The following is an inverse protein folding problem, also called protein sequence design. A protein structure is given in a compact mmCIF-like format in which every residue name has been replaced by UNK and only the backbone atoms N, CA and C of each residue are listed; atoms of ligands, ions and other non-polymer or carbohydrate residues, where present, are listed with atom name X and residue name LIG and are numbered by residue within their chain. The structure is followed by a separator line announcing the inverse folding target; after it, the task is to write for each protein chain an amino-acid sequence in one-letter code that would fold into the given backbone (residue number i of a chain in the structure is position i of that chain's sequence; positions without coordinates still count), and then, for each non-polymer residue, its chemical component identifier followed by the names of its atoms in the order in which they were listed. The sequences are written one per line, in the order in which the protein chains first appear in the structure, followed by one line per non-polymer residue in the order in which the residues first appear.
data_IF_084239426935
#
_entry.id   IF_084239426935
#
_cell.length_a   1.000
_cell.length_b   1.000
_cell.length_c   1.000
_cell.angle_alpha   90.00
_cell.angle_beta   90.00
_cell.angle_gamma   90.00
#
_symmetry.space_group_name_H-M   'P 1'
#
loop_
_entity.id
_entity.type
_entity.pdbx_description
1 polymer ?
#
# COMPACT_ATOMS: atom_id res chain seq x y z
N UNK A 1 10.21 22.63 -18.49
CA UNK A 1 11.26 21.62 -18.21
C UNK A 1 9.97 20.49 -18.35
N UNK A 2 9.93 19.79 -19.61
CA UNK A 2 9.60 18.60 -20.01
C UNK A 2 9.74 17.49 -18.77
N UNK A 3 8.06 16.79 -19.03
CA UNK A 3 8.15 15.63 -17.75
C UNK A 3 8.48 14.31 -18.51
N UNK A 4 9.74 14.08 -17.30
CA UNK A 4 10.36 12.57 -17.79
C UNK A 4 8.82 11.82 -17.66
N UNK A 5 8.89 11.57 -19.28
CA UNK A 5 7.65 10.16 -19.53
C UNK A 5 8.82 8.96 -18.77
N UNK A 6 8.34 8.47 -17.24
CA UNK A 6 8.71 7.44 -16.55
C UNK A 6 8.77 6.82 -17.23
N UNK A 7 9.38 5.45 -17.15
CA UNK A 7 9.50 4.26 -17.42
C UNK A 7 8.13 3.73 -17.42
N UNK A 8 8.24 2.97 -18.76
CA UNK A 8 7.00 2.56 -19.06
C UNK A 8 6.78 0.69 -18.37
N UNK A 9 5.98 0.11 -17.36
CA UNK A 9 6.29 -1.57 -17.16
C UNK A 9 6.86 -1.87 -18.22
N UNK A 10 7.63 -3.37 -17.74
CA UNK A 10 7.95 -4.13 -18.67
C UNK A 10 6.65 -5.14 -19.30
N UNK A 11 5.94 -5.34 -18.36
CA UNK A 11 4.84 -6.30 -18.81
C UNK A 11 3.57 -5.43 -17.66
N UNK A 12 2.14 -5.80 -18.22
CA UNK A 12 1.25 -5.23 -17.81
C UNK A 12 -0.17 -6.49 -17.83
N UNK A 13 -0.52 -7.07 -16.94
CA UNK A 13 -1.66 -7.91 -17.38
C UNK A 13 -2.83 -8.18 -16.36
N UNK A 14 -3.93 -8.92 -16.23
CA UNK A 14 -4.44 -9.96 -15.15
C UNK A 14 -4.77 -11.05 -14.49
N UNK A 15 -4.28 -11.39 -13.14
CA UNK A 15 -4.29 -12.02 -12.71
C UNK A 15 -5.31 -12.95 -11.98
N UNK A 16 -5.90 -13.95 -12.04
CA UNK A 16 -7.56 -14.45 -11.76
C UNK A 16 -7.06 -15.14 -10.45
N UNK A 17 -7.84 -14.22 -9.68
CA UNK A 17 -7.46 -15.53 -7.91
C UNK A 17 -8.42 -16.44 -7.97
N UNK A 18 -7.77 -17.15 -6.74
CA UNK A 18 -8.67 -18.74 -6.24
C UNK A 18 -10.02 -18.01 -6.20
N UNK A 19 -10.55 -17.62 -5.44
CA UNK A 19 -11.54 -16.46 -4.98
C UNK A 19 -12.06 -16.13 -6.24
N UNK A 20 -11.81 -16.12 -7.84
CA UNK A 20 -12.65 -15.72 -8.93
C UNK A 20 -12.29 -14.21 -9.05
N UNK A 21 -11.72 -13.58 -8.29
CA UNK A 21 -11.33 -11.82 -8.36
C UNK A 21 -10.06 -12.01 -9.55
N UNK A 22 -10.59 -10.82 -10.66
CA UNK A 22 -9.39 -10.42 -11.92
C UNK A 22 -8.69 -8.98 -11.76
N UNK A 23 -7.22 -9.37 -11.07
CA UNK A 23 -6.48 -8.41 -10.30
C UNK A 23 -5.43 -7.71 -11.47
N UNK A 24 -5.56 -6.81 -11.98
CA UNK A 24 -4.97 -5.85 -12.77
C UNK A 24 -3.51 -5.94 -12.66
N UNK A 25 -2.17 -5.85 -12.64
CA UNK A 25 -0.91 -5.71 -12.37
C UNK A 25 0.10 -5.11 -13.38
N UNK A 26 0.98 -4.42 -12.71
CA UNK A 26 2.34 -3.77 -14.17
C UNK A 26 3.52 -4.41 -13.57
N UNK A 27 4.48 -5.17 -13.93
CA UNK A 27 5.52 -5.10 -13.91
C UNK A 27 6.82 -4.70 -14.43
N UNK A 28 7.29 -4.04 -13.19
CA UNK A 28 8.69 -3.26 -14.03
C UNK A 28 9.84 -3.42 -13.32
N UNK A 29 10.78 -3.09 -14.34
CA UNK A 29 12.22 -3.77 -14.74
C UNK A 29 12.72 -5.74 -14.95
N UNK A 30 13.37 -6.02 -15.11
CA UNK A 30 13.44 -7.22 -15.44
C UNK A 30 12.99 -8.60 -14.80
N UNK A 31 11.76 -9.16 -15.26
CA UNK A 31 11.15 -10.49 -14.78
C UNK A 31 12.14 -11.47 -13.97
N UNK A 32 13.29 -11.74 -14.69
CA UNK A 32 14.26 -13.14 -14.53
C UNK A 32 14.60 -12.46 -13.21
N UNK A 33 14.97 -11.41 -12.75
CA UNK A 33 15.37 -10.51 -11.67
C UNK A 33 15.14 -11.41 -10.42
N UNK A 34 16.47 -11.86 -9.53
CA UNK A 34 16.08 -12.69 -8.34
C UNK A 34 16.08 -11.14 -7.41
N UNK A 35 15.81 -10.36 -7.29
CA UNK A 35 15.43 -9.29 -6.11
C UNK A 35 14.07 -9.14 -6.79
N UNK A 36 13.08 -9.07 -5.81
CA UNK A 36 11.33 -9.26 -6.43
C UNK A 36 11.24 -8.36 -5.45
N UNK A 37 10.12 -7.74 -5.38
CA UNK A 37 9.42 -6.40 -4.61
C UNK A 37 8.33 -6.54 -4.90
N UNK A 38 7.44 -6.82 -4.16
CA UNK A 38 5.15 -6.43 -4.41
C UNK A 38 5.04 -5.47 -3.62
N UNK A 39 4.67 -4.31 -4.33
CA UNK A 39 3.96 -2.95 -3.52
C UNK A 39 2.41 -2.53 -3.67
N UNK A 40 1.60 -2.52 -2.18
CA UNK A 40 0.19 -2.58 -2.32
C UNK A 40 0.06 -1.59 -2.03
N UNK A 41 -0.74 -0.35 -2.95
CA UNK A 41 -1.42 0.93 -2.91
C UNK A 41 -2.24 1.17 -1.46
N UNK A 42 -2.43 2.10 -1.32
CA UNK A 42 -2.88 2.67 -0.32
C UNK A 42 -4.97 3.08 -0.35
N UNK A 43 -5.94 2.77 0.27
CA UNK A 43 -7.20 2.98 0.50
C UNK A 43 -7.62 4.08 -0.68
N UNK A 44 -8.47 3.58 -1.92
CA UNK A 44 -8.96 4.46 -2.96
C UNK A 44 -7.57 5.04 -3.76
N UNK A 45 -6.82 4.30 -3.91
CA UNK A 45 -5.64 4.74 -4.88
C UNK A 45 -5.64 3.63 -5.96
N UNK A 46 -4.94 3.13 -6.59
CA UNK A 46 -5.04 2.55 -7.95
C UNK A 46 -3.23 1.84 -7.48
N UNK A 47 -2.74 0.73 -8.69
CA UNK A 47 -1.45 0.34 -8.44
C UNK A 47 -0.52 1.44 -9.09
N UNK A 48 -0.60 2.77 -9.75
CA UNK A 48 0.01 3.78 -10.27
C UNK A 48 0.60 4.78 -9.09
N UNK A 49 -0.02 4.51 -7.79
CA UNK A 49 0.39 5.25 -6.39
C UNK A 49 1.87 4.84 -6.48
N UNK A 50 2.41 3.33 -7.08
CA UNK A 50 3.56 3.20 -5.87
C UNK A 50 4.72 3.14 -7.79
N UNK A 51 4.22 3.74 -8.48
CA UNK A 51 5.07 3.86 -10.00
C UNK A 51 6.13 4.79 -9.58
N UNK A 52 6.42 5.87 -8.87
CA UNK A 52 7.52 6.83 -8.81
C UNK A 52 8.45 5.98 -8.24
N UNK A 53 8.17 5.42 -7.09
CA UNK A 53 9.31 4.44 -6.22
C UNK A 53 9.96 3.25 -6.98
N UNK A 54 8.56 2.49 -8.29
CA UNK A 54 9.00 1.23 -9.02
C UNK A 54 9.81 1.82 -9.82
N UNK A 55 9.59 2.80 -10.53
CA UNK A 55 10.63 2.99 -11.70
C UNK A 55 11.86 3.38 -11.15
N UNK A 56 12.50 3.89 -9.97
CA UNK A 56 13.58 4.18 -9.00
C UNK A 56 14.02 2.45 -8.65
N UNK A 57 13.12 1.63 -8.19
CA UNK A 57 13.85 0.46 -8.03
C UNK A 57 14.22 -0.42 -9.26
N UNK A 58 13.21 -0.44 -10.56
CA UNK A 58 13.47 -1.37 -11.80
C UNK A 58 14.98 -1.23 -12.38
N UNK A 59 16.15 -0.62 -12.13
CA UNK A 59 17.13 -1.07 -12.45
C UNK A 59 17.88 -2.48 -11.75
N UNK A 60 17.53 -2.65 -10.34
CA UNK A 60 18.04 -3.33 -9.67
C UNK A 60 16.99 -4.59 -9.16
N UNK A 61 15.66 -4.20 -9.17
CA UNK A 61 14.53 -5.38 -8.74
C UNK A 61 13.14 -5.93 -9.82
N UNK A 62 13.12 -6.82 -10.26
CA UNK A 62 11.93 -6.45 -10.26
C UNK A 62 10.23 -6.16 -9.43
N UNK A 63 9.47 -5.45 -9.48
CA UNK A 63 8.86 -4.78 -9.37
C UNK A 63 7.40 -4.89 -9.52
N UNK A 64 6.77 -5.53 -9.04
CA UNK A 64 5.44 -5.53 -9.28
C UNK A 64 4.26 -4.98 -8.16
N UNK A 65 3.70 -4.27 -9.23
CA UNK A 65 2.39 -2.96 -8.80
C UNK A 65 0.84 -3.78 -8.63
N UNK A 66 0.12 -4.06 -7.66
CA UNK A 66 -1.39 -4.34 -8.43
C UNK A 66 -2.63 -3.31 -7.87
N UNK A 67 -3.35 -3.61 -8.82
CA UNK A 67 -4.81 -2.88 -7.80
C UNK A 67 -5.15 -4.27 -7.12
N UNK A 68 -5.68 -3.80 -5.64
CA UNK A 68 -6.54 -4.79 -5.41
C UNK A 68 -7.73 -4.62 -5.78
N UNK A 69 -8.66 -5.87 -4.82
CA UNK A 69 -9.86 -5.93 -5.17
C UNK A 69 -10.60 -4.92 -5.00
N UNK A 70 -11.47 -4.60 -5.81
CA UNK A 70 -12.39 -3.20 -5.68
C UNK A 70 -11.66 -1.81 -5.95
N UNK A 71 -10.62 -1.98 -6.33
CA UNK A 71 -9.55 -0.95 -6.84
C UNK A 71 -9.23 -0.79 -8.45
N UNK A 72 -8.95 0.27 -8.72
CA UNK A 72 -8.16 1.03 -10.61
C UNK A 72 -8.63 -0.05 -11.20
N UNK A 73 -8.28 -0.69 -11.99
CA UNK A 73 -8.72 -1.73 -12.90
C UNK A 73 -8.64 -3.24 -12.50
N UNK A 74 -9.19 -3.75 -11.24
CA UNK A 74 -9.36 -5.19 -10.85
C UNK A 74 -10.54 -5.10 -10.58
N UNK A 75 -11.38 -6.44 -10.42
CA UNK A 75 -12.69 -6.78 -10.50
C UNK A 75 -13.33 -5.93 -9.10
N UNK A 76 -14.07 -4.92 -9.30
CA UNK A 76 -14.97 -4.58 -7.98
C UNK A 76 -16.10 -5.83 -7.74
N UNK A 77 -15.70 -6.57 -7.16
CA UNK A 77 -16.66 -7.90 -6.68
C UNK A 77 -17.19 -7.43 -4.75
N UNK A 78 -18.60 -7.98 -4.88
CA UNK A 78 -19.21 -7.67 -3.91
C UNK A 78 -19.03 -8.09 -2.49
N UNK A 79 -18.64 -6.95 -1.99
CA UNK A 79 -17.97 -7.52 -0.02
C UNK A 79 -19.27 -8.40 0.25
N UNK A 80 -18.57 -8.98 2.24
CA UNK A 80 -17.55 -8.51 2.46
C UNK A 80 -16.45 -8.33 1.79
N UNK A 81 -15.33 -7.47 2.58
CA UNK A 81 -13.64 -7.99 2.28
C UNK A 81 -13.35 -7.88 3.75
N UNK A 82 -12.58 -9.21 3.85
CA UNK A 82 -11.73 -9.34 4.68
C UNK A 82 -10.03 -9.05 4.38
N UNK A 83 -9.21 -8.98 5.58
CA UNK A 83 -7.89 -8.65 5.33
C UNK A 83 -6.85 -9.74 5.11
N UNK A 84 -7.33 -11.10 5.17
CA UNK A 84 -7.20 -12.24 4.52
C UNK A 84 -7.28 -12.34 3.53
N UNK A 85 -8.57 -12.16 3.16
CA UNK A 85 -9.29 -12.13 1.57
C UNK A 85 -7.54 -11.58 0.59
N UNK A 86 -7.55 -10.10 1.32
CA UNK A 86 -6.74 -9.44 0.57
C UNK A 86 -5.35 -9.84 0.39
N UNK A 87 -4.78 -10.59 1.29
CA UNK A 87 -3.74 -11.14 1.53
C UNK A 87 -3.92 -12.97 0.79
N UNK A 88 -4.57 -13.23 0.74
CA UNK A 88 -5.03 -14.40 -0.78
C UNK A 88 -5.01 -14.37 -1.80
N UNK A 89 -5.45 -12.89 -2.22
CA UNK A 89 -5.22 -12.13 -3.54
C UNK A 89 -3.96 -12.27 -3.29
N UNK A 90 -3.07 -11.33 -2.59
CA UNK A 90 -1.65 -10.83 -2.87
C UNK A 90 -0.70 -12.85 -3.45
N UNK A 91 -1.08 -13.78 -2.51
CA UNK A 91 -0.82 -15.33 -2.48
C UNK A 91 -1.01 -15.05 -4.15
N UNK A 92 -2.03 -15.80 -4.52
CA UNK A 92 -2.57 -15.90 -5.64
C UNK A 92 -1.71 -14.88 -6.79
N UNK A 93 -1.63 -13.75 -6.73
CA UNK A 93 -0.77 -13.07 -7.39
C UNK A 93 0.55 -13.15 -8.14
N UNK A 94 1.35 -13.61 -6.58
CA UNK A 94 2.78 -13.82 -7.01
C UNK A 94 2.47 -15.60 -7.28
N UNK A 95 1.80 -16.12 -7.26
CA UNK A 95 1.27 -17.74 -7.64
C UNK A 95 1.08 -17.66 -9.56
N UNK A 96 1.08 -16.75 -9.61
CA UNK A 96 0.74 -16.06 -11.55
C UNK A 96 1.50 -15.81 -11.87
N UNK A 97 2.30 -15.39 -10.85
CA UNK A 97 3.69 -14.30 -11.60
C UNK A 97 4.80 -15.52 -11.58
N UNK A 98 4.85 -16.20 -11.32
CA UNK A 98 6.02 -17.32 -11.13
C UNK A 98 6.86 -17.09 -9.10
N UNK A 99 6.11 -16.35 -8.81
CA UNK A 99 7.11 -16.08 -7.72
C UNK A 99 7.12 -16.39 -5.64
N UNK A 100 7.82 -17.41 -5.83
CA UNK A 100 7.78 -17.93 -4.65
C UNK A 100 7.45 -17.26 -3.42
N UNK A 101 8.52 -15.63 -3.25
CA UNK A 101 8.38 -14.77 -2.48
C UNK A 101 8.95 -13.55 -2.91
N UNK A 102 8.84 -12.88 -2.37
CA UNK A 102 9.28 -11.29 -2.36
C UNK A 102 9.13 -10.18 -1.50
N UNK A 103 10.14 -8.85 -1.50
CA UNK A 103 9.98 -8.11 -0.48
C UNK A 103 8.62 -7.72 -0.70
N UNK A 104 7.78 -7.70 0.06
CA UNK A 104 6.42 -7.09 0.62
C UNK A 104 6.13 -5.64 1.08
N UNK A 105 6.08 -4.78 0.38
CA UNK A 105 5.67 -2.88 0.92
C UNK A 105 4.37 -2.38 0.46
N UNK A 106 3.77 -1.81 1.75
CA UNK A 106 2.22 -1.25 1.25
C UNK A 106 2.46 -0.32 2.09
N UNK A 107 1.22 0.71 1.86
CA UNK A 107 1.43 2.40 2.17
C UNK A 107 -0.40 1.77 2.82
N UNK A 108 -0.84 2.70 4.06
CA UNK A 108 -1.84 2.98 4.55
C UNK A 108 -2.92 1.66 4.53
N UNK A 109 -4.06 1.47 3.55
CA UNK A 109 -4.39 0.04 3.49
C UNK A 109 -4.00 -1.10 3.08
N UNK A 110 -2.83 -0.98 2.28
CA UNK A 110 -1.94 -1.88 1.65
C UNK A 110 -0.62 -2.08 2.76
N UNK A 111 -0.28 -1.76 3.99
CA UNK A 111 0.69 -2.12 4.69
C UNK A 111 -0.26 -2.99 5.88
N UNK A 112 -2.04 -2.43 5.95
CA UNK A 112 -2.33 -3.39 6.58
C UNK A 112 -2.30 -4.86 6.00
N UNK A 113 -2.66 -5.16 4.61
CA UNK A 113 -2.56 -6.09 3.50
C UNK A 113 -1.39 -6.81 3.56
N UNK A 114 -0.42 -6.33 3.69
CA UNK A 114 1.48 -6.62 3.90
C UNK A 114 1.49 -7.51 5.14
N UNK A 115 1.15 -6.52 6.35
CA UNK A 115 1.03 -7.58 7.52
C UNK A 115 0.49 -8.23 7.63
N UNK A 116 -1.12 -8.54 6.88
CA UNK A 116 -1.43 -9.76 7.11
C UNK A 116 -1.08 -10.62 5.98
N UNK A 117 -0.69 -10.60 5.13
CA UNK A 117 0.02 -11.82 4.07
C UNK A 117 1.07 -11.81 5.13
N UNK A 118 2.23 -11.35 5.68
CA UNK A 118 3.65 -11.94 6.10
C UNK A 118 3.03 -12.94 7.23
N UNK A 119 1.90 -12.27 7.87
CA UNK A 119 1.26 -13.10 8.61
C UNK A 119 0.55 -14.59 8.60
N UNK A 120 -0.12 -14.98 7.20
CA UNK A 120 -0.46 -16.23 6.38
C UNK A 120 0.38 -16.68 5.95
N UNK A 121 1.12 -16.00 4.97
CA UNK A 121 2.48 -16.79 4.39
C UNK A 121 3.97 -16.39 5.20
N UNK A 122 4.45 -16.62 5.90
CA UNK A 122 5.65 -16.06 6.03
C UNK A 122 6.91 -16.59 5.76
N UNK A 123 7.16 -18.06 4.59
CA UNK A 123 8.07 -18.16 3.72
C UNK A 123 7.46 -17.49 2.25
N UNK A 124 6.71 -16.74 2.36
CA UNK A 124 6.56 -15.85 1.03
C UNK A 124 7.03 -14.64 1.10
N UNK A 125 7.71 -14.27 2.68
CA UNK A 125 8.09 -12.78 2.67
C UNK A 125 9.66 -12.81 3.22
N UNK A 126 10.25 -11.89 2.12
CA UNK A 126 11.95 -12.08 2.65
C UNK A 126 12.21 -10.42 3.47
N UNK A 127 11.75 -9.70 3.45
CA UNK A 127 11.50 -8.39 3.89
C UNK A 127 9.91 -7.58 3.98
N UNK A 128 9.94 -6.72 5.12
CA UNK A 128 8.15 -5.81 5.35
C UNK A 128 8.80 -4.50 5.20
N UNK A 129 8.32 -4.01 4.25
CA UNK A 129 7.98 -2.52 3.75
C UNK A 129 6.81 -1.69 4.14
N UNK A 130 6.46 -0.81 5.43
CA UNK A 130 5.40 -0.33 6.20
C UNK A 130 5.55 1.25 6.44
N UNK A 131 4.38 1.47 5.09
CA UNK A 131 4.34 3.11 4.80
C UNK A 131 3.36 3.93 5.07
N UNK A 132 2.97 4.39 6.30
CA UNK A 132 2.13 5.72 6.79
C UNK A 132 1.10 4.60 7.50
N UNK A 133 1.27 3.84 7.90
CA UNK A 133 -0.14 2.53 7.94
C UNK A 133 0.25 2.38 9.50
N UNK A 134 -0.65 1.09 10.03
CA UNK A 134 -0.61 0.56 11.44
C UNK A 134 -1.62 -1.03 11.32
N UNK A 135 -1.24 -1.46 12.42
CA UNK A 135 -1.92 -3.01 12.91
C UNK A 135 -3.25 -2.71 12.91
N UNK A 136 -3.63 -1.65 13.92
CA UNK A 136 -4.67 -1.42 14.41
C UNK A 136 -5.43 0.11 14.56
N UNK A 137 -6.35 0.08 14.02
CA UNK A 137 -6.78 1.67 13.90
C UNK A 137 -7.69 2.19 15.27
N UNK A 138 -7.85 1.59 15.89
CA UNK A 138 -7.96 1.91 17.52
C UNK A 138 -9.75 1.37 17.75
N UNK A 139 -10.13 1.51 18.79
CA UNK A 139 -11.63 0.56 19.69
C UNK A 139 -12.46 1.18 18.81
N UNK A 140 -12.41 2.84 18.34
CA UNK A 140 -13.58 3.83 17.50
C UNK A 140 -13.37 3.21 15.93
N UNK A 141 -12.43 2.61 15.61
CA UNK A 141 -12.23 2.21 14.52
C UNK A 141 -13.35 1.28 13.53
N UNK A 142 -14.36 0.80 14.41
CA UNK A 142 -15.63 -0.15 13.44
C UNK A 142 -16.42 0.68 13.39
N UNK A 143 -16.80 1.68 14.59
CA UNK A 143 -17.71 2.72 14.22
C UNK A 143 -17.61 4.30 13.12
N UNK A 144 -16.17 4.35 13.11
CA UNK A 144 -15.80 5.44 12.71
C UNK A 144 -15.44 5.46 11.11
N UNK A 145 -15.09 3.91 10.83
CA UNK A 145 -14.98 3.52 8.94
C UNK A 145 -16.54 3.61 8.56
N UNK A 146 -17.63 2.51 9.72
CA UNK A 146 -19.07 2.43 9.22
C UNK A 146 -19.13 3.96 8.70
N UNK A 147 -19.07 5.07 9.63
CA UNK A 147 -19.47 6.32 9.00
C UNK A 147 -18.90 6.90 8.12
N UNK A 148 -17.79 6.59 7.87
CA UNK A 148 -17.10 6.69 6.44
C UNK A 148 -17.91 6.08 5.30
N UNK A 149 -17.97 4.64 5.61
CA UNK A 149 -18.40 3.93 4.29
C UNK A 149 -19.96 4.56 4.37
N UNK A 150 -20.48 4.82 4.91
CA UNK A 150 -22.08 5.09 5.09
C UNK A 150 -21.97 6.67 4.11
N UNK A 151 -21.26 7.69 4.69
CA UNK A 151 -21.09 9.10 3.91
C UNK A 151 -20.46 9.13 2.52
N UNK A 152 -20.44 8.07 2.07
CA UNK A 152 -19.36 7.76 0.57
C UNK A 152 -20.90 7.20 -0.38
N UNK A 153 -21.58 6.15 0.76
CA UNK A 153 -22.24 5.55 -0.43
C UNK A 153 -23.70 6.87 -0.26
N UNK A 154 -24.46 7.75 0.53
CA UNK A 154 -24.77 8.45 0.31
C UNK A 154 -25.20 9.80 -0.37
N UNK A 155 -23.66 10.26 -0.71
CA UNK A 155 -23.22 11.87 -0.37
C UNK A 155 -22.03 11.70 -1.62
N UNK A 156 -21.30 9.97 -2.35
CA UNK A 156 -20.39 10.10 -3.31
C UNK A 156 -19.09 10.68 -2.46
N UNK A 157 -18.12 10.60 -3.46
CA UNK A 157 -16.56 10.80 -2.63
C UNK A 157 -16.27 12.36 -3.00
N UNK A 158 -16.77 13.10 -3.42
CA UNK A 158 -16.48 14.50 -4.00
C UNK A 158 -16.47 15.52 -3.03
N UNK A 159 -17.85 15.40 -1.70
CA UNK A 159 -17.60 15.89 -0.48
C UNK A 159 -16.65 15.87 0.72
N UNK A 160 -16.03 14.85 0.10
CA UNK A 160 -14.17 14.49 0.89
C UNK A 160 -13.56 14.46 0.39
N UNK A 161 -13.31 15.64 -0.47
CA UNK A 161 -11.72 15.63 -1.51
C UNK A 161 -11.12 16.49 -0.54
N UNK A 162 -11.76 17.56 -0.13
CA UNK A 162 -10.66 18.51 0.07
C UNK A 162 -9.86 17.63 1.78
N UNK A 163 -11.05 16.98 2.31
CA UNK A 163 -10.78 16.59 3.71
C UNK A 163 -9.59 15.43 3.51
N UNK A 164 -9.25 15.02 1.90
CA UNK A 164 -8.71 14.16 1.90
C UNK A 164 -7.43 14.15 1.43
N UNK A 165 -7.21 15.29 0.87
CA UNK A 165 -6.30 16.38 0.03
C UNK A 165 -4.84 16.11 1.19
N UNK A 166 -6.27 17.30 2.03
CA UNK A 166 -4.92 17.62 3.24
C UNK A 166 -4.64 16.96 4.28
N UNK A 167 -5.19 15.63 4.17
CA UNK A 167 -4.50 14.18 4.80
C UNK A 167 -3.47 13.29 4.25
N UNK A 168 -3.49 13.16 2.81
CA UNK A 168 -2.68 12.75 2.00
C UNK A 168 -1.32 13.66 1.77
N UNK A 169 -1.52 14.85 1.97
CA UNK A 169 -0.07 15.81 1.11
C UNK A 169 -0.19 16.48 2.47
N UNK A 170 1.18 17.11 2.36
CA UNK A 170 1.90 18.20 3.24
C UNK A 170 1.58 19.56 2.34
N UNK A 171 1.37 20.90 3.12
CA UNK A 171 1.06 21.95 2.17
C UNK A 171 2.13 22.65 1.00
N UNK A 172 3.33 22.51 1.31
CA UNK A 172 4.19 22.55 0.94
C UNK A 172 4.31 21.71 -0.91
N UNK A 173 3.60 20.32 -0.14
CA UNK A 173 3.66 19.40 -1.66
C UNK A 173 3.05 19.79 -2.45
N UNK A 174 1.62 20.08 -1.81
CA UNK A 174 0.23 20.50 -2.56
C UNK A 174 0.81 21.78 -3.25
N UNK A 175 0.93 22.75 -2.99
CA UNK A 175 1.51 23.83 -3.91
C UNK A 175 2.58 23.79 -5.08
N UNK A 176 3.54 22.62 -4.71
CA UNK A 176 4.73 22.01 -5.61
C UNK A 176 4.04 21.27 -6.58
N UNK A 177 3.31 20.51 -6.43
CA UNK A 177 3.19 19.22 -7.29
C UNK A 177 1.33 19.37 -7.43
N UNK A 178 0.79 19.92 -7.85
CA UNK A 178 -0.69 20.05 -7.67
C UNK A 178 -0.97 19.57 -8.68
N UNK A 179 -0.30 19.07 -9.77
CA UNK A 179 -0.37 17.97 -11.14
C UNK A 179 -0.66 16.27 -10.34
N UNK A 180 0.49 16.23 -9.32
CA UNK A 180 0.09 14.83 -8.50
C UNK A 180 -0.99 14.80 -7.79
N UNK A 181 -1.90 16.16 -6.82
CA UNK A 181 -2.62 16.40 -6.22
C UNK A 181 -4.07 15.75 -6.69
N UNK A 182 -3.86 16.46 -7.93
CA UNK A 182 -5.36 16.44 -9.20
C UNK A 182 -5.38 14.94 -9.12
N UNK A 183 -4.49 14.03 -10.25
CA UNK A 183 -4.18 12.84 -10.33
C UNK A 183 -4.86 12.23 -9.33
N UNK A 184 -4.48 11.74 -7.94
CA UNK A 184 -4.81 11.44 -6.68
C UNK A 184 -6.49 11.82 -6.63
N UNK A 185 -6.83 12.56 -6.80
CA UNK A 185 -8.17 13.24 -6.64
C UNK A 185 -9.04 12.32 -7.74
N UNK A 186 -8.55 12.15 -8.99
CA UNK A 186 -9.34 11.74 -9.65
C UNK A 186 -9.20 10.54 -9.84
N UNK A 187 -8.19 9.39 -9.49
CA UNK A 187 -8.39 8.40 -9.00
C UNK A 187 -9.54 8.12 -7.85
N UNK A 188 -9.41 8.55 -6.70
CA UNK A 188 -10.15 8.58 -5.71
C UNK A 188 -11.63 8.77 -6.53
N UNK A 189 -11.65 9.54 -6.77
CA UNK A 189 -13.34 10.08 -7.40
C UNK A 189 -13.49 9.01 -8.47
N UNK A 190 -13.15 8.14 -8.99
CA UNK A 190 -13.39 7.20 -9.53
C UNK A 190 -13.80 5.74 -8.80
N UNK A 191 -12.84 5.52 -7.59
CA UNK A 191 -14.03 4.71 -6.84
C UNK A 191 -14.72 3.70 -7.11
N UNK A 192 -15.38 2.81 -7.11
CA UNK A 192 -16.61 2.44 -6.79
C UNK A 192 -17.01 2.18 -5.43
N UNK A 193 -17.86 2.92 -5.09
CA UNK A 193 -18.55 3.29 -4.03
C UNK A 193 -18.79 2.12 -2.64
N UNK A 194 -20.04 0.78 -3.74
CA UNK A 194 -19.85 -0.52 -2.60
C UNK A 194 -18.50 -1.03 -2.27
N UNK A 195 -17.21 -0.98 -3.16
CA UNK A 195 -16.09 -1.63 -2.75
C UNK A 195 -15.30 -0.47 -2.20
N UNK A 196 -15.31 0.28 -2.42
CA UNK A 196 -15.13 1.07 -0.97
C UNK A 196 -15.27 1.35 0.30
N UNK A 197 -16.83 1.20 0.22
CA UNK A 197 -17.24 1.13 1.44
C UNK A 197 -17.39 -0.28 1.90
N UNK A 198 -16.42 -1.52 0.97
CA UNK A 198 -16.83 -2.61 2.14
C UNK A 198 -15.02 -2.53 2.35
N UNK A 199 -13.95 -1.86 1.90
CA UNK A 199 -13.02 -1.45 2.38
C UNK A 199 -12.70 -0.80 3.42
N UNK A 200 -13.34 0.12 3.29
CA UNK A 200 -14.00 0.94 4.66
C UNK A 200 -14.27 -0.18 5.84
N UNK A 201 -14.94 -0.77 5.71
CA UNK A 201 -15.73 -2.12 6.80
C UNK A 201 -14.64 -2.88 7.17
N UNK A 202 -13.91 -3.79 6.44
CA UNK A 202 -12.55 -4.00 6.33
C UNK A 202 -11.36 -3.56 7.45
N UNK A 203 -11.10 -2.06 7.13
CA UNK A 203 -9.99 -1.79 8.08
C UNK A 203 -10.51 -1.36 9.45
N UNK A 204 -11.92 -0.73 9.47
CA UNK A 204 -12.39 -0.68 10.63
C UNK A 204 -12.62 -1.68 11.47
N UNK A 205 -12.25 -3.28 11.18
CA UNK A 205 -12.26 -4.32 12.09
C UNK A 205 -11.00 -4.81 11.86
N UNK A 206 -10.03 -4.49 11.20
CA UNK A 206 -8.51 -4.79 11.35
C UNK A 206 -7.99 -4.72 12.23
N UNK A 207 -7.26 -6.16 13.28
CA UNK A 207 -6.48 -6.15 13.97
C UNK A 207 -5.15 -7.24 14.09
N UNK A 208 -4.37 -6.43 13.99
CA UNK A 208 -3.51 -7.59 13.80
C UNK A 208 -2.17 -7.28 14.67
N UNK A 209 -2.13 -6.93 16.13
CA UNK A 209 -1.28 -6.87 16.73
C UNK A 209 -0.68 -7.95 17.77
N UNK A 210 -1.74 -8.83 17.59
CA UNK A 210 -1.39 -9.72 18.34
C UNK A 210 -0.50 -10.48 17.53
N UNK A 211 -0.10 -10.48 16.47
CA UNK A 211 0.57 -10.89 15.31
C UNK A 211 1.80 -10.61 15.18
N UNK A 212 2.33 -9.24 15.29
CA UNK A 212 3.40 -8.28 15.40
C UNK A 212 4.69 -9.20 15.78
N UNK A 213 4.44 -10.09 17.38
CA UNK A 213 5.69 -10.47 17.89
C UNK A 213 6.12 -11.52 17.32
N UNK A 214 5.28 -12.20 16.73
CA UNK A 214 5.73 -13.77 15.28
C UNK A 214 6.76 -13.11 14.57
N UNK A 215 6.78 -11.90 14.26
CA UNK A 215 7.15 -11.36 12.76
C UNK A 215 8.63 -11.35 13.00
N UNK A 216 9.59 -12.47 12.38
CA UNK A 216 11.19 -12.87 12.34
C UNK A 216 11.60 -11.98 11.38
N UNK A 217 11.48 -11.09 10.27
CA UNK A 217 12.17 -10.74 9.22
C UNK A 217 12.05 -9.26 9.00
N UNK A 218 13.51 -8.88 8.57
CA UNK A 218 14.07 -7.56 8.24
C UNK A 218 12.44 -6.93 7.80
N UNK A 219 12.47 -5.34 8.37
CA UNK A 219 11.23 -4.91 8.40
C UNK A 219 11.45 -3.24 8.74
N UNK A 220 11.00 -2.37 7.46
CA UNK A 220 11.05 -1.44 7.94
C UNK A 220 9.45 -0.18 7.96
N UNK A 221 9.89 0.37 8.97
CA UNK A 221 8.73 1.44 9.22
C UNK A 221 8.85 2.67 8.57
N UNK A 222 8.17 3.24 8.06
CA UNK A 222 8.10 4.56 7.06
C UNK A 222 7.01 5.38 7.82
N UNK A 223 6.88 7.14 8.19
CA UNK A 223 5.75 7.56 8.51
C UNK A 223 6.30 8.72 8.32
N UNK A 224 5.12 9.43 7.88
CA UNK A 224 5.11 11.16 7.65
C UNK A 224 4.95 11.87 9.17
N UNK A 225 5.84 12.82 9.30
CA UNK A 225 5.88 13.28 10.73
C UNK A 225 4.46 13.90 10.80
N UNK A 226 4.09 14.32 10.07
CA UNK A 226 2.63 15.27 9.63
C UNK A 226 1.28 14.49 8.94
N UNK A 227 1.43 12.62 9.45
CA UNK A 227 0.44 12.03 9.18
C UNK A 227 -0.85 11.90 10.30
N UNK A 228 -1.86 12.27 9.82
CA UNK A 228 -2.69 12.35 10.49
C UNK A 228 -4.19 11.40 10.12
N UNK A 229 -3.77 10.21 9.50
CA UNK A 229 -4.08 9.58 8.99
C UNK A 229 -4.36 8.15 10.12
N UNK A 230 -2.96 7.78 10.07
CA UNK A 230 -1.77 6.82 10.76
C UNK A 230 -0.55 7.66 11.41
N UNK A 231 -1.48 8.28 12.43
CA UNK A 231 -0.10 9.18 13.61
C UNK A 231 1.30 8.51 14.02
N UNK A 232 2.11 8.83 14.09
CA UNK A 232 3.53 8.55 14.61
C UNK A 232 3.46 7.43 15.47
N UNK A 233 2.58 7.87 16.82
CA UNK A 233 2.11 6.64 17.85
C UNK A 233 1.86 5.31 17.45
N UNK A 234 1.21 5.39 15.99
CA UNK A 234 0.90 3.86 14.87
C UNK A 234 1.97 3.21 14.64
N UNK A 235 3.37 3.76 14.11
CA UNK A 235 4.36 3.78 13.26
C UNK A 235 5.25 3.27 14.61
N UNK A 236 5.23 3.73 15.66
CA UNK A 236 5.98 3.62 16.96
C UNK A 236 5.33 2.08 17.21
N UNK A 237 4.21 1.93 17.36
CA UNK A 237 3.51 0.99 17.92
C UNK A 237 3.92 -0.57 16.60
N UNK A 238 3.81 -0.77 15.25
CA UNK A 238 4.41 -1.44 14.65
C UNK A 238 5.79 -1.72 14.78
N UNK A 239 7.16 -0.42 15.39
CA UNK A 239 8.43 -0.54 15.62
C UNK A 239 8.52 -1.67 16.70
N UNK A 240 7.94 -1.30 17.74
CA UNK A 240 7.97 -1.91 19.17
C UNK A 240 7.35 -3.57 19.07
N UNK A 241 6.24 -3.65 18.26
CA UNK A 241 6.12 -5.07 17.81
C UNK A 241 6.50 -5.64 17.02
N UNK A 242 7.56 -5.03 16.18
CA UNK A 242 8.40 -5.88 15.16
C UNK A 242 9.84 -6.47 16.18
N UNK A 243 10.51 -7.32 16.37
CA UNK A 243 11.46 -7.15 16.55
C UNK A 243 12.57 -6.77 15.37
N UNK A 244 13.43 -6.12 15.26
CA UNK A 244 14.70 -5.83 14.49
C UNK A 244 14.18 -4.80 13.28
N UNK A 245 13.18 -4.51 13.43
CA UNK A 245 12.42 -3.47 12.71
C UNK A 245 13.37 -2.02 12.51
N UNK A 246 13.15 -1.55 11.76
CA UNK A 246 13.73 -0.08 11.78
C UNK A 246 12.36 0.89 11.38
N UNK A 247 12.61 2.50 12.46
CA UNK A 247 11.70 3.30 12.15
C UNK A 247 11.75 4.67 11.47
N UNK A 248 11.49 5.35 10.71
CA UNK A 248 11.87 6.52 10.29
C UNK A 248 10.44 7.62 9.65
N UNK A 249 10.82 9.03 10.41
CA UNK A 249 9.92 9.88 10.48
C UNK A 249 10.53 10.54 9.35
N UNK A 250 9.75 10.58 8.41
CA UNK A 250 9.65 11.78 7.31
C UNK A 250 9.39 13.28 7.76
N UNK A 251 10.28 14.09 7.79
CA UNK A 251 9.93 15.37 8.98
C UNK A 251 8.87 16.50 7.21
N UNK A 252 7.77 16.62 7.73
CA UNK A 252 7.03 17.86 6.89
C UNK A 252 6.02 16.84 5.92
N UNK A 253 6.60 15.15 5.84
CA UNK A 253 5.39 15.12 5.10
C UNK A 253 4.14 14.33 5.81
N UNK A 254 3.12 13.95 5.04
CA UNK A 254 1.74 13.42 5.53
C UNK A 254 1.82 11.76 5.07
N UNK A 255 0.32 11.88 4.74
CA UNK A 255 -0.29 10.08 4.61
C UNK A 255 0.77 9.22 3.28
N UNK A 256 0.83 9.84 2.29
CA UNK A 256 1.52 9.46 1.08
C UNK A 256 2.76 9.52 1.17
N UNK A 257 3.57 9.15 1.69
CA UNK A 257 5.21 9.41 1.74
C UNK A 257 5.43 8.72 0.17
N UNK A 258 5.25 7.84 0.05
CA UNK A 258 5.57 7.19 -1.18
C UNK A 258 6.03 8.33 -2.84
N UNK A 259 4.59 9.12 -2.57
CA UNK A 259 4.39 9.92 -3.58
C UNK A 259 4.76 11.03 -3.36
N UNK A 260 4.85 12.16 -1.94
CA UNK A 260 6.00 12.99 -1.55
C UNK A 260 7.37 13.06 -1.32
N UNK A 261 7.82 11.70 -1.26
CA UNK A 261 9.09 11.90 -0.99
C UNK A 261 10.03 10.02 -1.22
N UNK A 262 9.45 9.58 -3.05
CA UNK A 262 9.73 8.42 -3.72
C UNK A 262 11.44 8.38 -3.58
N UNK A 263 12.41 9.28 -3.44
CA UNK A 263 13.80 8.62 -3.26
C UNK A 263 13.92 8.00 -1.97
N UNK A 264 13.56 8.65 -0.81
CA UNK A 264 13.51 8.69 0.37
C UNK A 264 12.81 6.45 0.68
N UNK A 265 11.52 6.64 0.20
CA UNK A 265 11.08 5.14 0.08
C UNK A 265 11.24 4.01 -0.75
N UNK A 266 12.45 4.73 -1.93
CA UNK A 266 12.49 3.49 -2.59
C UNK A 266 14.17 3.31 -1.79
N UNK A 267 15.00 4.28 -1.81
CA UNK A 267 16.05 4.35 -0.64
C UNK A 267 15.73 2.99 0.71
N UNK A 268 14.50 3.45 1.08
CA UNK A 268 14.68 2.50 2.09
C UNK A 268 14.20 0.55 1.82
N UNK A 269 13.21 0.79 0.82
CA UNK A 269 13.20 -0.66 0.35
C UNK A 269 14.26 -0.74 -0.42
N UNK A 270 15.15 -0.54 -1.14
CA UNK A 270 16.53 -1.55 -1.65
C UNK A 270 17.22 -1.50 -0.54
N UNK A 271 17.47 -1.07 0.61
CA UNK A 271 17.58 -1.40 1.96
C UNK A 271 17.62 -2.57 1.94
N UNK A 272 16.30 -3.14 1.85
CA UNK A 272 15.50 -4.13 2.49
C UNK A 272 15.66 -5.14 1.31
N UNK A 273 15.98 -4.93 0.15
CA UNK A 273 16.53 -5.45 -0.90
C UNK A 273 17.82 -6.38 -0.79
N UNK A 274 18.43 -5.77 -0.06
CA UNK A 274 19.84 -6.03 0.09
C UNK A 274 19.58 -6.99 1.31
N UNK A 275 19.29 -6.85 2.61
CA UNK A 275 19.37 -7.44 3.55
C UNK A 275 18.62 -8.68 3.13
N UNK A 276 17.51 -8.99 2.40
CA UNK A 276 16.37 -10.09 2.11
C UNK A 276 17.30 -10.90 1.22
N UNK A 277 18.62 -10.27 0.26
CA UNK A 277 19.71 -11.41 -0.37
C UNK A 277 20.62 -11.70 0.26
N UNK A 278 20.82 -11.32 1.32
CA UNK A 278 21.94 -11.75 2.73
C UNK A 278 21.58 -13.04 3.32
N UNK A 279 20.55 -13.27 3.01
CA UNK A 279 19.63 -14.93 4.03
C UNK A 279 19.59 -15.65 2.96
#
# INVERSE_FOLDING_TARGET
MTADAGAAPATEGKARTRAGASLAYSLYGRSDALRRAVLVHSLAMDRDFWRPVAERLAPRAAVLLYDCRGHGKSDKSAGPYTIEGFAGDLADLLDHVGWDAALVAGASMGGCVSLAFATAYPQRVHALGLFDTTAWYGAEAPKQWEERAEKALAGGLDGMVEFQTTRWFSDAFRARHPDVVRHCVEVFLRSDLPSYAASCRMLGVCDLRAKLPGMNLPAAVLVGEEDYATPLAMAEALHRGIAGSTLTVIKGARHLTPLEVPDQAASALDRLLDLASAR
#
